data_IF_048760947313
#
_entry.id   IF_048760947313
#
_cell.length_a   1.000
_cell.length_b   1.000
_cell.length_c   1.000
_cell.angle_alpha   90.00
_cell.angle_beta   90.00
_cell.angle_gamma   90.00
#
_symmetry.space_group_name_H-M   'P 1'
#
loop_
_entity.id
_entity.type
_entity.pdbx_description
1 polymer ?
#
# COMPACT_ATOMS: atom_id res chain seq x y z
N UNK A 1 -44.25 -52.52 4.32
CA UNK A 1 -43.60 -51.52 4.09
C UNK A 1 -44.26 -50.22 3.20
N UNK A 2 -44.47 -49.44 3.61
CA UNK A 2 -45.12 -48.09 3.12
C UNK A 2 -44.41 -46.45 3.12
N UNK A 3 -44.02 -46.52 1.89
CA UNK A 3 -42.63 -45.51 2.25
C UNK A 3 -43.84 -44.03 2.12
N UNK A 4 -43.54 -43.01 2.74
CA UNK A 4 -44.21 -42.07 3.62
C UNK A 4 -44.04 -41.16 2.16
N UNK A 5 -44.76 -40.06 1.57
CA UNK A 5 -45.09 -39.80 0.80
C UNK A 5 -44.89 -38.47 0.69
N UNK A 6 -44.70 -37.79 2.03
CA UNK A 6 -45.18 -36.51 2.57
C UNK A 6 -46.65 -36.22 2.84
N UNK A 7 -46.88 -34.87 2.69
CA UNK A 7 -48.60 -34.85 3.22
C UNK A 7 -48.77 -34.33 2.15
N UNK A 8 -50.23 -34.49 2.23
CA UNK A 8 -51.67 -33.71 1.23
C UNK A 8 -51.77 -32.46 1.41
N UNK A 9 -52.81 -31.47 0.97
CA UNK A 9 -53.19 -30.03 0.73
C UNK A 9 -53.98 -30.41 1.81
N UNK A 10 -54.06 -30.91 2.94
CA UNK A 10 -55.68 -31.01 3.99
C UNK A 10 -54.38 -31.59 5.23
N UNK A 11 -52.90 -31.45 4.78
CA UNK A 11 -52.08 -32.14 6.20
C UNK A 11 -51.87 -33.35 6.29
N UNK A 12 -52.48 -34.25 5.80
CA UNK A 12 -53.19 -35.33 6.08
C UNK A 12 -51.60 -35.93 5.44
N UNK A 13 -51.19 -36.92 6.13
CA UNK A 13 -49.99 -38.34 5.80
C UNK A 13 -50.61 -38.75 4.68
N UNK A 14 -49.38 -38.46 3.41
CA UNK A 14 -49.59 -39.73 2.42
C UNK A 14 -48.72 -40.42 2.19
N UNK A 15 -49.55 -41.91 2.39
CA UNK A 15 -48.59 -43.20 2.12
C UNK A 15 -48.51 -43.51 0.78
N UNK A 16 -47.58 -44.41 0.18
CA UNK A 16 -47.39 -44.76 -1.38
C UNK A 16 -47.89 -46.09 -1.06
N UNK A 17 -47.87 -46.96 -2.25
CA UNK A 17 -48.45 -48.49 -2.10
C UNK A 17 -47.54 -49.46 -0.63
N UNK A 18 -48.21 -50.42 -0.86
CA UNK A 18 -47.94 -51.10 -0.18
C UNK A 18 -47.11 -52.30 -0.53
N UNK A 19 -45.85 -52.33 -0.17
CA UNK A 19 -45.04 -53.51 -0.63
C UNK A 19 -44.44 -54.15 0.44
N UNK A 20 -44.10 -55.39 0.04
CA UNK A 20 -43.80 -56.96 0.87
C UNK A 20 -42.74 -57.15 0.79
N UNK A 21 -41.57 -57.28 1.93
CA UNK A 21 -40.20 -57.42 1.87
C UNK A 21 -40.22 -59.23 2.18
N UNK A 22 -39.37 -59.85 1.27
CA UNK A 22 -39.00 -61.20 1.82
C UNK A 22 -38.47 -61.28 3.21
N UNK A 23 -39.17 -62.17 4.23
CA UNK A 23 -38.41 -61.61 5.43
C UNK A 23 -36.88 -62.11 5.67
N UNK A 24 -36.34 -62.71 4.71
CA UNK A 24 -34.62 -62.81 4.68
C UNK A 24 -34.51 -61.38 4.12
N UNK A 25 -34.74 -60.82 3.58
CA UNK A 25 -34.23 -59.34 2.75
C UNK A 25 -34.37 -58.77 4.03
N UNK A 26 -35.52 -58.55 5.14
CA UNK A 26 -35.66 -57.70 5.90
C UNK A 26 -34.77 -58.47 7.19
N UNK A 27 -34.28 -59.54 7.37
CA UNK A 27 -33.10 -59.84 8.25
C UNK A 27 -31.81 -59.61 7.76
N UNK A 28 -31.47 -59.26 6.48
CA UNK A 28 -29.93 -59.10 6.16
C UNK A 28 -30.18 -57.97 5.53
N UNK A 29 -30.48 -57.00 5.01
CA UNK A 29 -30.43 -55.96 4.55
C UNK A 29 -31.39 -54.62 5.21
N UNK A 30 -31.70 -54.86 5.96
CA UNK A 30 -32.63 -53.38 7.04
C UNK A 30 -31.96 -53.60 8.18
N UNK A 31 -31.62 -52.17 8.57
CA UNK A 31 -31.12 -51.73 9.83
C UNK A 31 -32.44 -51.10 10.67
N UNK A 32 -32.06 -50.92 12.10
CA UNK A 32 -33.09 -50.52 13.08
C UNK A 32 -32.54 -48.50 12.59
N UNK A 33 -33.33 -47.71 12.14
CA UNK A 33 -33.38 -46.75 12.03
C UNK A 33 -33.24 -45.12 13.38
N UNK A 34 -33.43 -45.97 14.07
CA UNK A 34 -33.38 -45.08 15.13
C UNK A 34 -33.09 -44.58 16.01
N UNK A 35 -31.37 -44.19 15.38
CA UNK A 35 -30.14 -43.47 15.22
C UNK A 35 -29.48 -43.66 13.70
N UNK A 36 -28.88 -42.50 13.52
CA UNK A 36 -28.46 -42.23 12.21
C UNK A 36 -27.35 -41.72 12.26
N UNK A 37 -26.24 -41.51 11.36
CA UNK A 37 -25.31 -40.52 11.01
C UNK A 37 -25.88 -39.58 10.59
N UNK A 38 -24.96 -38.28 10.68
CA UNK A 38 -25.40 -37.10 10.10
C UNK A 38 -25.24 -36.87 8.89
N UNK A 39 -24.47 -37.91 8.27
CA UNK A 39 -23.94 -38.20 6.63
C UNK A 39 -25.00 -39.05 6.20
N UNK A 40 -25.44 -40.12 6.67
CA UNK A 40 -26.68 -41.05 6.70
C UNK A 40 -27.93 -40.79 6.59
N UNK A 41 -28.44 -39.32 6.76
CA UNK A 41 -29.65 -38.32 7.48
C UNK A 41 -29.34 -37.37 6.22
N UNK A 42 -28.63 -37.61 5.12
CA UNK A 42 -28.18 -36.00 4.60
C UNK A 42 -29.19 -36.13 3.25
N UNK A 43 -30.29 -35.12 3.40
CA UNK A 43 -31.19 -35.13 2.09
C UNK A 43 -32.79 -35.89 2.76
N UNK A 44 -32.94 -36.35 3.86
CA UNK A 44 -33.82 -37.09 4.53
C UNK A 44 -34.50 -36.13 4.51
N UNK A 45 -36.02 -35.85 4.96
CA UNK A 45 -37.00 -35.17 5.42
C UNK A 45 -37.97 -35.78 6.36
N UNK A 46 -37.96 -35.59 7.82
CA UNK A 46 -38.22 -36.63 8.62
C UNK A 46 -39.22 -35.21 9.18
N UNK A 47 -40.20 -35.77 10.01
CA UNK A 47 -41.20 -34.76 11.00
C UNK A 47 -40.62 -34.38 12.26
N UNK A 48 -39.75 -34.97 13.17
CA UNK A 48 -38.62 -34.58 14.20
C UNK A 48 -37.54 -34.61 13.57
N UNK A 49 -36.34 -33.99 14.24
CA UNK A 49 -34.88 -34.55 14.18
C UNK A 49 -34.41 -34.32 15.88
N UNK A 50 -33.14 -35.16 16.08
CA UNK A 50 -32.61 -34.86 17.45
C UNK A 50 -30.78 -35.63 17.24
N UNK A 51 -30.54 -34.46 17.55
CA UNK A 51 -29.29 -34.04 17.01
C UNK A 51 -28.25 -34.38 18.58
N UNK A 52 -27.61 -35.06 18.47
CA UNK A 52 -26.69 -34.96 19.61
C UNK A 52 -25.34 -34.31 19.43
N UNK A 53 -24.78 -33.49 19.96
CA UNK A 53 -24.18 -32.63 19.92
C UNK A 53 -22.59 -32.60 20.79
N UNK A 54 -22.04 -33.37 20.33
CA UNK A 54 -20.54 -33.91 20.88
C UNK A 54 -19.52 -32.78 20.80
N UNK A 55 -18.27 -32.91 21.51
CA UNK A 55 -17.65 -32.11 21.62
C UNK A 55 -16.36 -31.94 19.85
N UNK A 56 -16.65 -33.15 19.08
CA UNK A 56 -15.63 -33.34 18.16
C UNK A 56 -17.07 -32.70 16.64
N UNK A 57 -18.11 -32.55 16.84
CA UNK A 57 -18.98 -31.80 15.82
C UNK A 57 -18.72 -30.59 15.58
N UNK A 58 -18.73 -30.40 13.93
CA UNK A 58 -18.32 -28.90 13.37
C UNK A 58 -19.61 -28.40 13.07
N UNK A 59 -19.21 -26.99 12.45
CA UNK A 59 -20.19 -26.94 12.11
C UNK A 59 -21.76 -26.65 10.83
N UNK A 60 -20.98 -27.69 10.39
CA UNK A 60 -21.57 -27.69 8.33
C UNK A 60 -22.49 -29.33 9.43
N UNK A 61 -21.48 -30.01 9.72
CA UNK A 61 -22.58 -31.28 10.95
C UNK A 61 -23.74 -31.18 11.58
N UNK A 62 -23.58 -30.05 12.47
CA UNK A 62 -24.59 -29.67 13.11
C UNK A 62 -25.80 -28.71 12.43
N UNK A 63 -25.45 -27.97 11.24
CA UNK A 63 -26.42 -27.38 10.39
C UNK A 63 -26.96 -28.70 9.72
N UNK A 64 -26.31 -29.30 9.16
CA UNK A 64 -27.09 -30.65 8.64
C UNK A 64 -27.63 -31.60 9.59
N UNK A 65 -27.59 -31.52 10.72
CA UNK A 65 -28.15 -32.49 11.76
C UNK A 65 -29.50 -31.60 12.25
N UNK A 66 -29.62 -30.71 11.89
CA UNK A 66 -30.64 -29.95 12.37
C UNK A 66 -31.80 -28.83 11.34
N UNK A 67 -31.79 -29.26 10.23
CA UNK A 67 -32.47 -29.33 8.77
C UNK A 67 -33.47 -30.52 8.55
N UNK A 68 -33.18 -31.53 8.73
CA UNK A 68 -33.90 -32.44 8.14
C UNK A 68 -35.70 -32.83 9.19
N UNK A 69 -35.66 -32.04 9.87
CA UNK A 69 -37.06 -32.19 10.80
C UNK A 69 -38.06 -30.80 10.36
N UNK A 70 -39.48 -31.46 10.16
CA UNK A 70 -40.22 -30.32 9.03
C UNK A 70 -40.85 -29.96 10.51
N UNK A 71 -41.24 -30.46 11.44
CA UNK A 71 -42.01 -29.99 12.82
C UNK A 71 -41.31 -29.48 13.95
N UNK A 72 -40.02 -30.11 14.21
CA UNK A 72 -39.35 -29.69 15.27
C UNK A 72 -37.71 -30.30 15.28
N UNK A 73 -36.63 -29.72 15.94
CA UNK A 73 -35.21 -29.96 15.52
C UNK A 73 -34.38 -29.91 16.74
N UNK A 74 -34.37 -30.65 17.33
CA UNK A 74 -34.10 -30.74 18.72
C UNK A 74 -32.46 -31.25 19.12
N UNK A 75 -31.42 -30.21 19.41
CA UNK A 75 -30.03 -30.35 20.31
C UNK A 75 -29.80 -30.54 21.61
N UNK A 76 -29.25 -31.87 21.78
CA UNK A 76 -28.58 -32.59 22.74
C UNK A 76 -27.40 -32.11 23.12
N UNK A 77 -27.12 -30.97 23.72
CA UNK A 77 -25.62 -30.55 23.67
C UNK A 77 -24.57 -31.28 24.84
N UNK A 78 -23.72 -32.05 25.09
CA UNK A 78 -22.86 -32.61 25.61
C UNK A 78 -22.04 -31.62 26.08
N UNK A 79 -21.91 -31.13 27.35
CA UNK A 79 -21.25 -30.68 28.02
C UNK A 79 -20.18 -31.24 28.69
N UNK A 80 -18.67 -30.72 29.03
CA UNK A 80 -17.25 -30.92 28.79
C UNK A 80 -17.38 -30.72 30.55
N UNK A 81 -18.70 -30.25 31.48
CA UNK A 81 -17.89 -30.15 32.93
C UNK A 81 -19.11 -28.99 33.27
N UNK A 82 -19.75 -29.21 34.55
CA UNK A 82 -20.59 -28.71 35.43
C UNK A 82 -20.68 -27.06 34.72
N UNK A 83 -19.37 -26.43 34.62
CA UNK A 83 -19.37 -24.90 34.54
C UNK A 83 -19.58 -24.77 33.11
N UNK A 84 -19.84 -25.46 32.09
CA UNK A 84 -19.41 -25.22 30.18
C UNK A 84 -21.17 -24.82 30.30
N UNK A 85 -21.31 -23.19 30.00
CA UNK A 85 -22.23 -22.95 29.57
C UNK A 85 -22.65 -23.00 28.35
N UNK A 86 -24.03 -24.02 27.79
CA UNK A 86 -24.17 -24.60 26.59
C UNK A 86 -24.29 -23.36 25.22
N UNK A 87 -24.76 -22.14 25.53
CA UNK A 87 -24.50 -21.25 24.32
C UNK A 87 -22.77 -20.96 23.63
N UNK A 88 -22.34 -20.90 25.13
CA UNK A 88 -20.88 -21.09 24.88
C UNK A 88 -20.47 -22.29 23.88
N UNK A 89 -20.59 -23.19 24.24
CA UNK A 89 -20.25 -24.78 23.73
C UNK A 89 -20.53 -24.45 22.18
N UNK A 90 -21.52 -23.77 22.20
CA UNK A 90 -22.88 -23.36 20.69
C UNK A 90 -22.01 -22.86 20.17
N UNK A 91 -21.70 -21.23 20.66
CA UNK A 91 -20.79 -20.26 19.83
C UNK A 91 -19.11 -20.88 19.35
N UNK A 92 -18.60 -21.66 20.13
CA UNK A 92 -17.45 -21.97 19.99
C UNK A 92 -17.59 -22.75 19.04
N UNK A 93 -18.71 -23.94 19.01
CA UNK A 93 -19.25 -24.82 17.79
C UNK A 93 -19.06 -24.21 16.46
N UNK A 94 -20.18 -22.83 16.38
CA UNK A 94 -20.30 -22.28 15.21
C UNK A 94 -18.69 -21.56 14.55
N UNK A 95 -17.86 -21.35 15.36
CA UNK A 95 -16.65 -20.39 15.18
C UNK A 95 -15.68 -21.91 14.31
N UNK A 96 -16.17 -22.90 14.47
CA UNK A 96 -15.15 -24.30 14.08
C UNK A 96 -15.68 -24.35 12.45
N UNK A 97 -14.58 -24.02 11.49
CA UNK A 97 -14.73 -24.30 10.14
C UNK A 97 -14.88 -26.17 10.22
N UNK A 98 -15.53 -26.33 9.07
CA UNK A 98 -15.62 -28.07 8.67
C UNK A 98 -14.04 -28.90 8.76
N UNK A 99 -14.20 -30.35 9.68
CA UNK A 99 -13.46 -30.79 10.02
C UNK A 99 -12.69 -31.23 8.49
N UNK A 100 -13.46 -31.19 7.74
CA UNK A 100 -12.18 -31.69 5.89
C UNK A 100 -12.57 -30.45 5.38
N UNK A 101 -12.12 -30.04 4.35
CA UNK A 101 -11.77 -28.78 3.48
C UNK A 101 -12.76 -30.11 2.07
N UNK A 102 -13.67 -29.25 1.43
CA UNK A 102 -14.26 -30.65 -0.40
C UNK A 102 -12.85 -30.32 -0.58
N UNK A 103 -12.64 -31.42 -1.86
CA UNK A 103 -11.89 -31.48 -2.79
C UNK A 103 -10.88 -30.46 -3.31
N UNK A 104 -12.34 -29.63 -3.80
CA UNK A 104 -12.69 -27.99 -3.88
C UNK A 104 -11.58 -26.91 -3.81
N UNK A 105 -11.91 -26.99 -2.05
CA UNK A 105 -11.27 -25.60 -1.54
C UNK A 105 -10.10 -25.92 -1.53
N UNK A 106 -9.84 -27.63 -1.16
CA UNK A 106 -8.09 -27.88 -1.01
C UNK A 106 -7.74 -27.47 -2.44
N UNK A 107 -8.37 -27.79 -3.41
CA UNK A 107 -7.60 -27.53 -4.69
C UNK A 107 -7.59 -26.03 -4.95
N UNK A 108 -8.01 -25.23 -4.29
CA UNK A 108 -8.23 -24.16 -4.66
C UNK A 108 -6.90 -23.10 -3.68
N UNK A 109 -7.49 -23.80 -2.44
CA UNK A 109 -5.63 -23.32 -1.70
C UNK A 109 -4.88 -23.66 -1.98
N UNK A 110 -4.44 -24.97 -2.50
CA UNK A 110 -3.44 -25.09 -3.78
C UNK A 110 -2.81 -24.00 -4.83
N UNK A 111 -3.49 -24.24 -5.30
CA UNK A 111 -3.47 -22.75 -6.65
C UNK A 111 -3.05 -21.46 -5.82
N UNK A 112 -3.63 -21.38 -5.23
CA UNK A 112 -3.47 -19.77 -4.33
C UNK A 112 -1.88 -19.83 -4.11
N UNK A 113 -1.64 -21.11 -2.99
CA UNK A 113 -0.37 -21.03 -1.85
C UNK A 113 0.23 -21.60 -3.46
N UNK A 114 0.05 -22.00 -4.62
CA UNK A 114 1.62 -22.04 -6.01
C UNK A 114 1.84 -20.95 -6.33
N UNK A 115 0.64 -19.91 -6.35
CA UNK A 115 0.48 -18.65 -6.95
C UNK A 115 0.84 -17.49 -6.24
N UNK A 116 1.15 -17.81 -5.08
CA UNK A 116 1.29 -16.57 -3.89
C UNK A 116 2.65 -16.00 -4.36
N UNK A 117 2.75 -14.57 -4.18
CA UNK A 117 3.74 -13.97 -4.80
C UNK A 117 5.18 -13.99 -3.79
N UNK A 118 4.53 -14.56 -2.29
CA UNK A 118 6.10 -14.54 -1.37
C UNK A 118 6.83 -16.26 -1.76
N UNK A 119 6.29 -16.50 -2.80
CA UNK A 119 6.49 -17.99 -3.45
C UNK A 119 7.18 -17.69 -4.45
N UNK A 120 7.05 -17.01 -5.56
CA UNK A 120 7.30 -17.09 -7.22
C UNK A 120 8.05 -15.62 -7.14
N UNK A 121 8.11 -14.73 -6.30
CA UNK A 121 9.06 -13.47 -5.94
C UNK A 121 10.43 -13.71 -5.55
N UNK A 122 10.74 -14.67 -4.88
CA UNK A 122 12.50 -15.22 -4.67
C UNK A 122 12.92 -15.70 -5.58
N UNK A 123 11.81 -16.73 -6.40
CA UNK A 123 12.70 -17.80 -7.57
C UNK A 123 12.83 -16.44 -8.74
N UNK A 124 11.67 -15.30 -9.07
CA UNK A 124 12.07 -14.56 -10.20
C UNK A 124 13.19 -13.56 -10.03
N UNK A 125 13.15 -13.36 -8.40
CA UNK A 125 13.79 -11.95 -8.67
C UNK A 125 16.03 -12.64 -8.56
N UNK A 126 16.10 -14.45 -8.17
CA UNK A 126 17.28 -14.74 -8.08
C UNK A 126 17.73 -15.13 -9.64
N UNK A 127 16.42 -15.05 -10.32
CA UNK A 127 16.93 -15.82 -11.53
C UNK A 127 17.47 -14.57 -12.98
N UNK A 128 15.98 -12.84 -12.38
CA UNK A 128 16.72 -12.23 -12.85
C UNK A 128 17.56 -11.71 -13.08
N UNK A 129 18.61 -11.39 -11.64
CA UNK A 129 19.78 -11.20 -10.93
C UNK A 129 20.76 -11.91 -11.79
N UNK A 130 20.51 -13.63 -11.44
CA UNK A 130 21.67 -14.05 -12.28
C UNK A 130 21.76 -13.70 -13.97
N UNK A 131 20.52 -13.71 -14.91
CA UNK A 131 20.46 -13.36 -16.32
C UNK A 131 21.02 -11.59 -16.28
N UNK A 132 20.70 -10.80 -15.68
CA UNK A 132 21.36 -9.59 -15.60
C UNK A 132 22.73 -9.57 -15.69
N UNK A 133 22.89 -10.17 -14.49
CA UNK A 133 24.47 -10.42 -14.04
C UNK A 133 25.37 -11.01 -15.63
N UNK A 134 24.51 -11.84 -16.15
CA UNK A 134 25.34 -12.45 -17.36
C UNK A 134 25.26 -11.73 -18.63
N UNK A 135 24.35 -10.80 -18.57
CA UNK A 135 23.75 -9.73 -19.60
C UNK A 135 24.85 -8.52 -19.26
N UNK A 136 25.28 -8.20 -18.47
CA UNK A 136 26.20 -6.74 -18.24
C UNK A 136 27.51 -7.79 -18.37
N UNK A 137 27.25 -8.79 -17.93
CA UNK A 137 29.42 -9.58 -18.01
C UNK A 137 29.58 -9.39 -19.93
N UNK A 138 28.21 -9.95 -20.73
CA UNK A 138 28.95 -10.18 -22.02
C UNK A 138 29.04 -8.84 -22.51
N UNK A 139 28.44 -7.83 -22.40
CA UNK A 139 28.90 -6.20 -22.52
C UNK A 139 30.13 -6.35 -22.37
N UNK A 140 30.84 -6.52 -21.13
CA UNK A 140 31.74 -6.13 -20.87
C UNK A 140 32.74 -6.84 -21.44
N UNK A 141 32.74 -8.13 -22.06
CA UNK A 141 33.66 -9.29 -22.66
C UNK A 141 33.71 -8.36 -23.56
N UNK A 142 32.83 -7.96 -24.48
CA UNK A 142 32.62 -7.56 -25.66
C UNK A 142 33.78 -5.64 -25.95
N UNK A 143 34.04 -5.14 -24.70
CA UNK A 143 34.48 -3.66 -24.46
C UNK A 143 35.81 -4.15 -23.77
N UNK A 144 36.44 -5.47 -23.08
CA UNK A 144 37.56 -5.39 -22.40
C UNK A 144 38.20 -6.61 -22.72
N UNK A 145 39.62 -6.33 -22.73
CA UNK A 145 40.49 -8.24 -23.47
C UNK A 145 40.04 -9.31 -22.55
N UNK A 146 40.15 -10.23 -22.66
CA UNK A 146 40.20 -11.66 -22.20
C UNK A 146 40.77 -11.51 -20.81
N UNK A 147 42.15 -10.68 -20.78
CA UNK A 147 42.78 -10.45 -19.34
C UNK A 147 42.11 -9.92 -18.20
N UNK A 148 41.65 -8.66 -18.42
CA UNK A 148 41.08 -7.78 -18.04
C UNK A 148 39.28 -8.41 -17.61
N UNK A 149 38.78 -9.37 -18.45
CA UNK A 149 37.72 -9.61 -17.91
C UNK A 149 37.35 -10.79 -17.42
N UNK A 150 38.75 -11.45 -16.73
CA UNK A 150 39.03 -12.60 -16.28
C UNK A 150 39.77 -11.70 -14.40
N UNK A 151 40.08 -10.02 -14.41
CA UNK A 151 40.18 -9.61 -13.35
C UNK A 151 39.03 -8.86 -12.21
N UNK A 152 37.90 -8.69 -13.68
CA UNK A 152 36.55 -8.19 -13.53
C UNK A 152 35.89 -9.43 -12.26
N UNK A 153 36.10 -10.73 -13.70
CA UNK A 153 35.15 -12.10 -12.67
C UNK A 153 35.63 -12.38 -11.05
N UNK A 154 37.11 -12.03 -11.34
CA UNK A 154 37.66 -12.14 -10.05
C UNK A 154 37.73 -11.75 -9.17
N UNK A 155 37.08 -10.19 -9.55
CA UNK A 155 37.06 -8.84 -8.20
C UNK A 155 35.88 -9.07 -7.69
N UNK A 156 36.02 -8.94 -6.04
CA UNK A 156 34.66 -8.81 -5.10
C UNK A 156 33.52 -7.82 -5.30
N UNK A 157 34.51 -6.51 -6.23
CA UNK A 157 33.61 -5.50 -6.03
C UNK A 157 32.73 -5.71 -7.43
N UNK A 158 32.68 -6.53 -8.28
CA UNK A 158 31.68 -6.69 -9.37
C UNK A 158 30.51 -7.48 -9.09
N UNK A 159 29.97 -8.09 -8.13
CA UNK A 159 28.51 -7.57 -7.38
C UNK A 159 27.69 -6.66 -7.39
N UNK A 160 29.01 -5.82 -6.56
CA UNK A 160 28.43 -4.06 -6.21
C UNK A 160 27.65 -3.61 -7.58
N UNK A 161 28.52 -3.27 -8.76
CA UNK A 161 28.76 -2.89 -10.54
C UNK A 161 27.28 -3.34 -10.66
N UNK A 162 27.26 -5.10 -10.97
CA UNK A 162 26.11 -5.41 -11.55
C UNK A 162 24.73 -4.83 -10.75
N UNK A 163 24.79 -4.96 -9.50
CA UNK A 163 23.97 -4.51 -8.50
C UNK A 163 23.31 -3.16 -8.75
N UNK A 164 24.06 -2.55 -8.90
CA UNK A 164 24.02 -0.55 -9.47
C UNK A 164 23.62 -0.46 -11.14
N UNK A 165 23.94 -1.47 -12.06
CA UNK A 165 23.67 -1.05 -13.39
C UNK A 165 22.47 -1.77 -13.29
N UNK A 166 22.33 -2.53 -12.80
CA UNK A 166 20.46 -3.26 -12.27
C UNK A 166 19.21 -2.31 -11.74
N UNK A 167 19.87 -1.76 -10.96
CA UNK A 167 18.93 -0.42 -10.28
C UNK A 167 18.86 1.24 -11.46
N UNK A 168 19.94 0.91 -12.03
CA UNK A 168 20.13 2.55 -12.94
C UNK A 168 19.07 1.94 -13.92
N UNK A 169 19.08 0.26 -14.33
CA UNK A 169 18.33 -0.54 -15.75
C UNK A 169 16.91 -0.43 -15.45
N UNK A 170 16.48 -0.55 -13.89
CA UNK A 170 15.11 -0.32 -13.28
C UNK A 170 14.52 1.46 -13.58
N UNK A 171 15.46 1.74 -13.03
CA UNK A 171 15.51 3.99 -13.52
C UNK A 171 15.26 3.93 -14.98
N UNK A 172 15.11 3.10 -15.60
CA UNK A 172 15.02 3.48 -17.33
C UNK A 172 16.02 3.72 -18.04
N UNK A 173 17.49 3.40 -17.60
CA UNK A 173 18.32 3.84 -18.20
C UNK A 173 19.56 3.03 -18.76
N UNK A 174 19.79 2.93 -20.55
CA UNK A 174 20.01 1.90 -20.91
C UNK A 174 21.83 1.84 -20.19
N UNK A 175 21.64 0.63 -19.93
CA UNK A 175 22.90 -0.06 -18.43
C UNK A 175 23.89 -0.48 -19.47
N UNK A 176 23.72 -0.76 -20.77
CA UNK A 176 25.09 -1.35 -21.79
C UNK A 176 25.77 -0.16 -22.63
N UNK A 177 25.01 1.15 -22.68
CA UNK A 177 25.57 2.80 -23.08
C UNK A 177 26.35 2.93 -21.92
N UNK A 178 25.88 2.72 -20.60
CA UNK A 178 26.60 3.52 -19.47
C UNK A 178 28.02 2.48 -19.11
N UNK A 179 27.73 1.50 -19.87
CA UNK A 179 28.77 0.61 -19.04
C UNK A 179 29.70 0.70 -20.23
N UNK A 180 29.15 0.62 -21.59
CA UNK A 180 30.40 0.90 -22.61
C UNK A 180 30.90 2.54 -22.34
N UNK A 181 30.31 3.72 -22.06
CA UNK A 181 31.01 4.75 -21.71
C UNK A 181 31.73 5.02 -20.67
N UNK A 182 31.78 4.00 -19.99
CA UNK A 182 32.29 3.90 -18.39
C UNK A 182 33.68 3.30 -18.73
N UNK A 183 33.79 2.25 -19.63
CA UNK A 183 34.80 1.37 -19.98
C UNK A 183 35.81 2.34 -20.94
N UNK A 184 35.23 3.19 -21.61
CA UNK A 184 36.19 4.19 -22.66
C UNK A 184 36.11 5.56 -22.35
N UNK A 185 36.05 5.68 -20.71
CA UNK A 185 36.74 7.07 -20.01
C UNK A 185 37.79 6.79 -20.11
N UNK A 186 38.66 6.02 -19.39
CA UNK A 186 40.27 6.08 -19.34
C UNK A 186 41.03 4.66 -19.12
N UNK A 187 42.56 4.52 -19.70
CA UNK A 187 42.94 3.22 -19.42
C UNK A 187 42.44 2.41 -18.09
N UNK A 188 42.44 1.65 -17.84
CA UNK A 188 41.77 0.52 -17.11
C UNK A 188 42.94 -0.48 -16.68
N UNK A 189 44.54 -0.52 -17.69
CA UNK A 189 45.59 -1.53 -17.01
C UNK A 189 46.44 -1.25 -16.09
N UNK A 190 46.43 0.41 -15.34
CA UNK A 190 46.86 0.83 -13.85
C UNK A 190 45.45 0.53 -12.60
N UNK A 191 44.27 -0.38 -13.21
CA UNK A 191 43.74 -0.10 -12.29
C UNK A 191 44.05 -1.44 -10.95
N UNK A 192 44.00 -1.21 -9.97
CA UNK A 192 44.47 -1.89 -8.58
C UNK A 192 43.04 -2.98 -8.33
N UNK A 193 41.63 -2.29 -8.85
CA UNK A 193 40.33 -3.35 -9.39
C UNK A 193 39.52 -2.19 -10.37
N UNK A 194 39.55 -3.24 -11.10
CA UNK A 194 38.97 -2.53 -12.38
C UNK A 194 37.45 -2.41 -12.41
N UNK A 195 36.69 -3.53 -11.09
CA UNK A 195 35.02 -3.36 -10.83
C UNK A 195 34.95 -2.07 -10.51
N UNK A 196 35.83 -1.48 -9.38
CA UNK A 196 35.59 -0.45 -8.22
C UNK A 196 35.90 0.80 -9.08
N UNK A 197 36.39 1.12 -10.10
CA UNK A 197 37.07 1.98 -11.07
C UNK A 197 35.49 2.07 -11.88
N UNK A 198 34.95 0.95 -12.91
CA UNK A 198 33.75 0.87 -13.69
C UNK A 198 32.84 1.31 -13.06
N UNK A 199 32.46 0.52 -11.39
CA UNK A 199 31.49 1.48 -10.41
C UNK A 199 31.53 2.72 -9.98
N UNK A 200 32.75 3.18 -9.79
CA UNK A 200 32.90 4.54 -9.48
C UNK A 200 32.37 5.34 -10.60
N UNK A 201 33.25 4.94 -12.02
CA UNK A 201 32.91 5.80 -13.44
C UNK A 201 31.01 5.92 -13.69
N UNK A 202 30.79 4.59 -13.82
CA UNK A 202 29.03 4.56 -13.51
C UNK A 202 28.24 5.47 -12.72
N UNK A 203 28.75 5.36 -11.32
CA UNK A 203 27.90 6.62 -10.20
C UNK A 203 28.09 7.85 -11.27
N UNK A 204 29.24 8.56 -11.64
CA UNK A 204 29.49 9.68 -11.40
C UNK A 204 28.57 10.04 -13.35
N UNK A 205 28.72 9.14 -14.06
CA UNK A 205 27.32 8.82 -15.02
C UNK A 205 26.46 9.43 -14.94
N UNK A 206 25.83 8.50 -13.97
CA UNK A 206 24.25 8.56 -13.45
C UNK A 206 24.24 9.75 -12.57
N UNK A 207 24.54 10.30 -12.07
CA UNK A 207 24.61 11.72 -11.50
C UNK A 207 24.80 12.66 -12.52
N UNK A 208 26.05 12.51 -13.42
CA UNK A 208 25.65 13.44 -14.61
C UNK A 208 24.40 13.77 -15.56
N UNK A 209 23.93 11.79 -15.68
CA UNK A 209 22.51 12.11 -16.41
C UNK A 209 21.60 12.84 -15.26
N UNK A 210 21.76 12.59 -14.36
CA UNK A 210 20.33 13.24 -12.99
C UNK A 210 20.80 14.60 -13.32
N UNK A 211 21.51 15.07 -13.22
CA UNK A 211 21.64 16.59 -12.96
C UNK A 211 21.04 16.63 -14.58
N UNK A 212 21.38 16.30 -15.69
CA UNK A 212 20.96 16.79 -17.05
C UNK A 212 19.41 16.76 -16.88
N UNK A 213 18.44 16.16 -16.44
CA UNK A 213 17.27 16.03 -16.12
C UNK A 213 16.84 16.72 -15.34
N UNK A 214 17.60 17.31 -14.42
CA UNK A 214 17.13 18.54 -13.22
C UNK A 214 16.79 19.78 -13.61
N UNK A 215 17.20 19.81 -15.26
CA UNK A 215 16.25 21.09 -15.76
C UNK A 215 15.41 21.15 -16.05
N UNK A 216 14.25 20.72 -15.38
CA UNK A 216 12.84 21.57 -16.05
C UNK A 216 11.96 22.72 -15.08
N UNK A 217 11.08 23.30 -16.38
CA UNK A 217 10.08 24.11 -15.90
C UNK A 217 9.32 23.12 -14.65
N UNK A 218 9.44 24.35 -13.37
CA UNK A 218 8.40 23.81 -12.31
C UNK A 218 7.34 23.17 -13.05
N UNK A 219 6.58 23.63 -13.11
CA UNK A 219 5.14 22.86 -13.40
C UNK A 219 5.35 21.76 -14.03
N UNK A 220 6.35 21.52 -15.35
CA UNK A 220 6.37 20.19 -15.50
C UNK A 220 6.74 19.00 -14.88
N UNK A 221 7.78 19.63 -13.60
CA UNK A 221 8.26 18.48 -12.40
C UNK A 221 7.07 17.72 -11.93
N UNK A 222 6.55 19.27 -11.51
CA UNK A 222 4.88 18.37 -10.59
C UNK A 222 3.76 17.76 -11.15
N UNK A 223 3.73 17.64 -12.19
CA UNK A 223 2.77 16.98 -13.55
C UNK A 223 3.01 15.89 -13.56
N UNK A 224 4.56 15.47 -13.72
CA UNK A 224 5.40 14.05 -13.98
C UNK A 224 5.40 12.82 -12.79
N UNK A 225 5.54 14.15 -11.76
CA UNK A 225 6.11 13.17 -10.26
C UNK A 225 4.25 12.81 -10.31
N UNK A 226 3.45 12.91 -10.94
CA UNK A 226 1.49 12.28 -10.33
C UNK A 226 1.55 11.87 -11.66
N UNK A 227 2.16 11.08 -12.31
CA UNK A 227 1.35 10.46 -13.85
C UNK A 227 2.17 9.03 -13.38
N UNK A 228 1.15 7.96 -12.14
CA UNK A 228 1.82 6.70 -12.10
C UNK A 228 2.07 5.80 -13.27
N UNK A 229 3.06 5.40 -13.89
CA UNK A 229 2.95 4.30 -15.12
C UNK A 229 3.39 3.13 -14.48
N UNK A 230 2.45 2.38 -14.40
CA UNK A 230 2.66 0.87 -13.59
C UNK A 230 3.63 0.58 -14.87
N UNK A 231 4.50 -0.69 -14.03
CA UNK A 231 5.93 -1.34 -14.77
C UNK A 231 5.30 -3.14 -14.06
N UNK A 232 5.12 -4.08 -15.18
CA UNK A 232 4.75 -4.71 -14.89
C UNK A 232 6.13 -5.63 -14.47
N UNK A 233 5.62 -7.08 -14.00
CA UNK A 233 6.90 -8.06 -13.61
C UNK A 233 7.42 -8.66 -14.94
N UNK A 234 6.69 -8.37 -16.30
CA UNK A 234 6.96 -9.08 -16.99
C UNK A 234 7.85 -7.96 -17.98
N UNK A 235 8.04 -6.72 -18.00
CA UNK A 235 8.71 -5.57 -18.78
C UNK A 235 9.93 -5.20 -17.86
N UNK A 236 9.83 -5.49 -16.68
CA UNK A 236 11.01 -5.74 -15.22
C UNK A 236 11.83 -6.85 -15.88
N UNK A 237 11.42 -7.77 -16.51
CA UNK A 237 12.45 -8.90 -16.74
C UNK A 237 13.16 -8.78 -17.91
N UNK A 238 14.75 -9.26 -18.22
CA UNK A 238 15.33 -8.94 -19.06
C UNK A 238 15.52 -9.97 -20.20
N UNK A 239 15.54 -9.48 -21.15
CA UNK A 239 15.08 -10.32 -22.64
C UNK A 239 16.05 -11.66 -22.81
N UNK A 240 15.80 -12.78 -22.25
CA UNK A 240 16.18 -14.06 -22.88
C UNK A 240 15.21 -14.87 -24.13
N UNK A 241 16.47 -15.32 -24.70
CA UNK A 241 15.72 -16.12 -26.28
C UNK A 241 15.66 -17.72 -26.15
N UNK A 242 16.84 -18.29 -24.67
CA UNK A 242 16.76 -19.69 -24.62
C UNK A 242 15.86 -20.10 -23.63
N UNK A 243 15.72 -21.21 -22.87
CA UNK A 243 14.74 -21.72 -22.58
C UNK A 243 14.72 -21.48 -21.10
N UNK A 244 15.62 -21.09 -20.51
CA UNK A 244 15.62 -20.36 -19.17
C UNK A 244 15.15 -18.73 -19.38
N UNK A 245 15.30 -17.75 -20.76
CA UNK A 245 14.48 -16.53 -20.53
C UNK A 245 13.05 -16.83 -20.78
N UNK A 246 12.50 -17.60 -21.63
CA UNK A 246 11.28 -17.77 -21.52
C UNK A 246 10.40 -18.35 -20.39
N UNK A 247 11.45 -19.74 -19.82
CA UNK A 247 10.53 -19.71 -18.07
C UNK A 247 10.65 -18.23 -17.44
N UNK A 248 11.40 -17.43 -17.61
CA UNK A 248 11.69 -16.21 -16.43
C UNK A 248 10.32 -15.26 -17.28
N UNK A 249 10.61 -15.33 -18.73
CA UNK A 249 9.30 -14.35 -18.66
C UNK A 249 7.90 -14.65 -18.66
N UNK A 250 7.80 -16.25 -18.87
CA UNK A 250 6.40 -17.09 -17.93
C UNK A 250 6.08 -17.05 -16.99
N UNK A 251 7.44 -17.03 -15.71
CA UNK A 251 7.19 -16.72 -14.30
C UNK A 251 6.32 -15.39 -14.18
N UNK A 252 7.85 -14.64 -15.00
CA UNK A 252 7.17 -12.83 -14.76
C UNK A 252 5.50 -12.80 -14.80
N UNK A 253 4.90 -13.15 -16.37
CA UNK A 253 3.71 -13.01 -16.94
C UNK A 253 2.69 -13.56 -15.48
N UNK A 254 2.64 -15.10 -14.89
CA UNK A 254 2.41 -15.54 -14.30
C UNK A 254 2.04 -14.79 -12.42
N UNK A 255 2.80 -13.71 -12.14
CA UNK A 255 3.21 -12.86 -11.07
C UNK A 255 2.51 -11.92 -11.62
N UNK A 256 2.14 -11.44 -12.93
CA UNK A 256 1.66 -9.77 -13.27
C UNK A 256 -0.10 -10.34 -13.33
N UNK A 257 -0.54 -12.16 -13.48
CA UNK A 257 -1.84 -12.49 -13.33
C UNK A 257 -2.40 -12.32 -11.66
N UNK A 258 -1.47 -12.73 -11.02
CA UNK A 258 -1.48 -12.22 -9.53
C UNK A 258 -1.65 -11.49 -8.93
N UNK A 259 -1.09 -10.30 -9.30
CA UNK A 259 -1.39 -8.95 -9.20
C UNK A 259 -2.46 -8.27 -9.57
N UNK A 260 -2.68 -8.08 -10.84
CA UNK A 260 -3.96 -8.38 -11.34
C UNK A 260 -5.19 -8.85 -10.24
N UNK A 261 -5.04 -10.11 -10.09
CA UNK A 261 -6.11 -10.64 -9.11
C UNK A 261 -6.52 -10.05 -7.29
N UNK A 262 -5.35 -10.12 -7.17
CA UNK A 262 -5.04 -9.18 -5.88
C UNK A 262 -5.96 -7.97 -5.77
N UNK A 263 -5.44 -7.32 -7.27
CA UNK A 263 -6.06 -5.75 -7.46
C UNK A 263 -7.39 -5.82 -7.29
N UNK A 264 -8.43 -7.15 -8.02
CA UNK A 264 -9.82 -7.38 -8.17
C UNK A 264 -10.32 -7.50 -6.63
N UNK A 265 -9.94 -8.11 -5.96
CA UNK A 265 -10.02 -8.46 -4.87
C UNK A 265 -10.26 -7.44 -3.62
N UNK A 266 -8.75 -6.11 -4.08
CA UNK A 266 -8.85 -5.29 -3.23
C UNK A 266 -10.13 -4.21 -3.66
N UNK A 267 -10.52 -4.81 -5.02
CA UNK A 267 -11.83 -3.50 -5.49
C UNK A 267 -13.08 -3.90 -4.74
N UNK A 268 -13.21 -5.39 -4.99
CA UNK A 268 -14.45 -5.76 -4.45
C UNK A 268 -14.98 -5.62 -2.93
N UNK A 269 -13.64 -6.09 -2.09
CA UNK A 269 -13.43 -5.79 -0.95
C UNK A 269 -12.37 -4.60 -0.24
N UNK A 270 -12.66 -3.40 -0.18
CA UNK A 270 -11.23 -2.34 -0.39
C UNK A 270 -10.74 -2.34 1.23
N UNK A 271 -9.61 -3.07 1.55
CA UNK A 271 -8.54 -3.09 2.62
C UNK A 271 -8.75 -1.79 3.06
N UNK A 272 -7.87 -1.39 4.54
CA UNK A 272 -7.60 -0.60 5.76
C UNK A 272 -6.44 0.30 4.31
N UNK A 273 -5.67 -0.46 3.73
CA UNK A 273 -4.54 0.17 3.33
C UNK A 273 -4.71 1.00 2.12
N UNK A 274 -5.68 0.46 1.65
CA UNK A 274 -6.33 1.28 0.15
C UNK A 274 -7.08 2.15 0.05
N UNK A 275 -6.88 2.56 1.18
CA UNK A 275 -7.46 4.63 2.10
C UNK A 275 -7.28 5.18 1.27
N UNK A 276 -5.30 5.13 1.13
CA UNK A 276 -4.69 6.17 0.15
C UNK A 276 -4.80 6.65 -1.47
N UNK A 277 -5.45 5.36 -1.92
CA UNK A 277 -5.37 5.24 -3.01
C UNK A 277 -6.97 5.80 -3.39
N UNK A 278 -8.14 6.24 -2.13
CA UNK A 278 -9.33 6.75 -2.79
C UNK A 278 -10.30 5.68 -2.78
N UNK A 279 -11.65 5.92 -2.93
CA UNK A 279 -12.66 5.06 -3.39
C UNK A 279 -12.55 4.44 -4.65
N UNK A 280 -12.74 3.73 -4.74
CA UNK A 280 -13.24 2.78 -6.12
C UNK A 280 -13.78 3.51 -7.00
N UNK A 281 -14.24 3.76 -8.13
CA UNK A 281 -14.41 4.08 -9.40
C UNK A 281 -15.83 3.57 -9.49
N UNK A 282 -16.87 3.43 -9.52
CA UNK A 282 -17.76 3.03 -9.80
C UNK A 282 -18.60 3.47 -11.10
N UNK A 283 -18.72 4.86 -11.72
CA UNK A 283 -19.28 5.31 -12.78
C UNK A 283 -18.42 5.08 -13.81
N UNK A 284 -16.87 5.12 -13.93
CA UNK A 284 -16.02 5.52 -14.96
C UNK A 284 -14.66 4.17 -14.60
N UNK A 285 -15.17 3.15 -16.50
CA UNK A 285 -14.38 2.53 -15.96
C UNK A 285 -12.67 2.51 -16.69
N UNK A 286 -12.62 3.84 -17.20
CA UNK A 286 -11.15 4.23 -17.10
C UNK A 286 -10.88 4.31 -16.01
N UNK A 287 -10.98 5.05 -15.36
CA UNK A 287 -10.82 5.36 -13.94
C UNK A 287 -10.72 4.05 -12.91
N UNK A 288 -11.42 3.22 -12.95
CA UNK A 288 -11.73 2.01 -12.04
C UNK A 288 -10.48 1.27 -12.48
N UNK A 289 -9.53 1.26 -14.09
CA UNK A 289 -8.56 0.38 -14.36
C UNK A 289 -6.97 1.18 -14.18
N UNK A 290 -7.52 2.45 -13.89
CA UNK A 290 -5.94 2.98 -12.88
C UNK A 290 -5.99 3.01 -11.84
N UNK A 291 -7.71 2.67 -10.95
CA UNK A 291 -7.19 2.36 -9.52
C UNK A 291 -6.95 0.40 -9.49
N UNK A 292 -7.37 0.22 -10.28
CA UNK A 292 -6.78 -1.48 -10.07
C UNK A 292 -5.58 -1.36 -10.21
N UNK A 293 -5.06 -1.16 -11.41
CA UNK A 293 -3.21 -0.87 -11.49
C UNK A 293 -2.41 -0.45 -10.24
N UNK A 294 -3.16 0.31 -10.06
CA UNK A 294 -2.30 1.43 -8.75
C UNK A 294 -2.66 0.39 -7.39
N UNK A 295 -3.77 -0.26 -7.07
CA UNK A 295 -4.23 -1.43 -6.46
C UNK A 295 -2.92 -2.68 -6.34
N UNK A 296 -2.71 -3.11 -7.55
CA UNK A 296 -1.53 -4.43 -8.17
C UNK A 296 -0.43 -4.20 -7.51
N UNK A 297 -0.06 -2.59 -8.19
CA UNK A 297 1.20 -2.63 -7.44
C UNK A 297 1.59 -2.76 -5.85
N UNK A 298 0.77 -2.37 -5.12
CA UNK A 298 0.78 -2.09 -3.54
C UNK A 298 1.12 -3.56 -3.07
N UNK A 299 -0.70 -4.15 -3.41
CA UNK A 299 -1.00 -5.77 -3.03
C UNK A 299 -0.11 -6.58 -3.56
N UNK A 300 0.69 -6.10 -4.99
CA UNK A 300 1.53 -7.44 -5.10
C UNK A 300 2.87 -6.85 -4.44
N UNK A 301 3.42 -6.26 -3.86
CA UNK A 301 4.69 -5.53 -2.74
C UNK A 301 4.33 -6.53 -1.71
N UNK A 302 2.74 -6.14 -1.51
CA UNK A 302 2.55 -6.87 0.35
C UNK A 302 2.53 -8.49 0.25
N UNK A 303 2.19 -8.92 -0.91
CA UNK A 303 2.44 -10.06 -0.66
C UNK A 303 3.17 -10.84 -0.97
N UNK A 304 4.07 -10.20 -2.01
CA UNK A 304 5.60 -10.60 -2.35
C UNK A 304 6.36 -10.64 -1.00
N UNK A 305 6.64 -9.58 -0.18
CA UNK A 305 7.36 -8.89 0.89
C UNK A 305 6.96 -9.41 2.15
N UNK A 306 5.69 -9.97 2.14
CA UNK A 306 4.70 -10.26 3.45
C UNK A 306 4.63 -8.96 4.56
N UNK A 307 4.62 -8.01 4.01
CA UNK A 307 3.91 -6.77 4.54
C UNK A 307 2.39 -6.82 4.74
N UNK A 308 2.12 -6.57 6.20
CA UNK A 308 0.50 -7.10 6.40
C UNK A 308 -0.09 -5.75 7.10
N UNK A 309 0.43 -5.08 7.34
CA UNK A 309 0.37 -3.79 7.98
C UNK A 309 -0.88 -3.00 8.03
N UNK A 310 -1.84 -2.72 8.36
CA UNK A 310 -3.16 -2.25 8.22
C UNK A 310 -2.96 -1.01 7.91
N UNK A 311 -2.51 -0.01 8.72
CA UNK A 311 -1.96 1.47 8.70
C UNK A 311 -0.97 1.95 8.00
N UNK A 312 -0.04 1.31 7.31
CA UNK A 312 1.60 0.96 6.72
C UNK A 312 0.87 0.35 5.20
N UNK A 313 0.79 0.85 3.85
CA UNK A 313 0.63 -0.06 3.46
C UNK A 313 1.68 -0.37 2.61
N UNK A 314 3.03 -0.23 3.02
CA UNK A 314 4.52 -0.37 1.94
C UNK A 314 5.30 -0.72 2.72
N UNK A 315 5.31 -0.20 4.18
CA UNK A 315 7.02 -0.13 4.59
C UNK A 315 7.96 0.62 4.51
N UNK A 316 9.21 0.54 5.02
CA UNK A 316 10.37 1.65 5.07
C UNK A 316 10.77 1.35 4.10
N UNK A 317 11.48 2.48 2.84
CA UNK A 317 11.88 2.30 1.68
C UNK A 317 13.13 1.41 1.75
N UNK A 318 13.38 0.12 1.01
CA UNK A 318 14.30 -0.65 1.05
C UNK A 318 15.72 -0.18 0.92
N UNK A 319 16.83 -0.67 1.27
CA UNK A 319 18.35 -0.49 1.02
C UNK A 319 18.43 -0.77 -0.92
N UNK A 320 19.84 0.57 -1.03
CA UNK A 320 19.98 0.29 -2.71
C UNK A 320 20.97 -1.42 -2.51
N UNK A 321 21.01 -2.20 -1.88
CA UNK A 321 21.53 -3.77 -1.89
C UNK A 321 20.50 -4.24 -2.69
N UNK A 322 19.10 -3.73 -2.82
CA UNK A 322 18.00 -4.69 -3.25
C UNK A 322 17.36 -4.15 -4.53
N UNK A 323 17.62 -4.40 -5.56
CA UNK A 323 17.07 -3.91 -6.91
C UNK A 323 15.96 -4.16 -6.90
N UNK A 324 15.53 -5.49 -7.08
CA UNK A 324 14.16 -5.74 -7.41
C UNK A 324 13.30 -5.79 -6.62
N UNK A 325 13.51 -5.23 -5.16
CA UNK A 325 12.98 -5.26 -3.95
C UNK A 325 12.33 -3.79 -3.71
N UNK A 326 13.62 -2.41 -4.19
CA UNK A 326 13.48 -1.40 -4.36
C UNK A 326 12.58 -1.09 -5.47
N UNK A 327 12.59 -1.24 -6.48
CA UNK A 327 11.57 -1.22 -7.35
C UNK A 327 10.59 -1.18 -7.30
N UNK A 328 10.23 -2.66 -6.75
CA UNK A 328 8.36 -2.92 -6.17
C UNK A 328 8.34 -1.94 -5.24
N UNK A 329 8.95 -1.67 -3.90
CA UNK A 329 8.69 -0.86 -3.14
C UNK A 329 8.25 0.77 -4.24
N UNK A 330 8.95 1.35 -4.94
CA UNK A 330 8.76 2.49 -5.33
C UNK A 330 7.79 2.86 -6.40
N UNK A 331 7.39 1.40 -7.24
CA UNK A 331 6.27 1.28 -7.67
C UNK A 331 4.94 1.21 -7.15
N UNK A 332 4.89 0.67 -6.10
CA UNK A 332 4.26 0.73 -4.82
C UNK A 332 3.64 2.09 -3.84
N UNK A 333 5.00 3.07 -4.15
CA UNK A 333 5.13 4.51 -3.67
C UNK A 333 4.52 5.38 -4.59
N UNK A 334 4.84 4.90 -5.90
CA UNK A 334 4.48 5.92 -6.94
C UNK A 334 2.73 6.00 -6.97
N UNK A 335 2.22 4.09 -6.95
CA UNK A 335 1.05 4.28 -6.79
C UNK A 335 0.23 4.90 -5.71
N UNK A 336 0.75 4.83 -4.23
CA UNK A 336 0.10 5.60 -3.31
C UNK A 336 0.47 6.82 -3.29
N UNK A 337 0.82 7.59 -4.10
CA UNK A 337 1.23 9.00 -4.67
C UNK A 337 1.98 9.88 -3.56
N UNK A 338 2.99 8.85 -3.14
CA UNK A 338 3.72 9.08 -2.01
C UNK A 338 4.94 10.06 -2.61
N UNK A 339 5.14 11.30 -2.34
CA UNK A 339 5.78 12.50 -3.14
C UNK A 339 7.54 12.22 -2.59
N UNK A 340 8.35 12.91 -3.34
CA UNK A 340 9.89 12.74 -3.45
C UNK A 340 10.33 12.76 -1.90
N UNK A 341 9.74 13.89 -1.23
CA UNK A 341 10.32 14.21 0.04
C UNK A 341 10.31 13.03 1.48
N UNK A 342 9.06 12.17 1.56
CA UNK A 342 8.32 11.08 2.02
C UNK A 342 8.87 10.06 1.48
N UNK A 343 9.60 9.72 0.21
CA UNK A 343 10.29 8.88 -0.37
C UNK A 343 11.44 9.06 0.61
N UNK A 344 12.56 10.10 0.79
CA UNK A 344 13.49 10.24 1.40
C UNK A 344 13.28 9.98 2.86
N UNK A 345 11.94 10.30 3.16
CA UNK A 345 11.87 9.88 4.93
C UNK A 345 12.00 8.72 4.72
N UNK A 346 11.17 7.83 4.28
CA UNK A 346 11.17 6.13 4.36
C UNK A 346 11.88 5.40 3.93
N UNK A 347 13.07 5.61 3.60
CA UNK A 347 14.54 5.26 3.28
C UNK A 347 15.26 5.47 4.72
N UNK A 348 14.70 6.86 5.56
CA UNK A 348 15.78 6.42 6.77
C UNK A 348 15.28 5.53 8.31
N UNK A 349 16.51 5.48 8.86
CA UNK A 349 16.06 4.65 10.38
C UNK A 349 15.67 5.20 11.29
N UNK A 350 14.62 4.68 12.18
CA UNK A 350 14.68 5.70 13.18
C UNK A 350 15.45 6.29 14.18
N UNK A 351 16.29 5.92 14.00
CA UNK A 351 17.49 6.72 15.07
C UNK A 351 18.15 7.74 14.02
N UNK A 352 18.05 7.81 12.56
CA UNK A 352 18.37 9.10 11.79
C UNK A 352 17.29 9.85 11.80
N UNK A 353 16.01 9.31 11.95
CA UNK A 353 14.46 10.12 12.24
C UNK A 353 14.51 10.94 13.18
N UNK A 354 15.10 10.12 14.16
CA UNK A 354 15.19 10.70 15.72
C UNK A 354 16.16 11.94 15.49
N UNK A 355 17.55 11.58 15.46
CA UNK A 355 18.31 12.77 14.66
C UNK A 355 18.05 13.83 14.09
N UNK A 356 17.48 13.83 12.97
CA UNK A 356 16.59 14.64 12.35
C UNK A 356 15.86 15.72 12.89
N UNK A 357 14.70 14.99 14.03
CA UNK A 357 13.90 15.65 14.60
C UNK A 357 14.72 16.76 15.60
N UNK A 358 16.04 16.29 16.14
CA UNK A 358 16.43 16.67 17.09
C UNK A 358 17.29 17.99 16.38
N UNK A 359 17.67 17.39 15.31
CA UNK A 359 18.80 19.08 15.14
C UNK A 359 17.31 20.09 14.58
N UNK A 360 16.32 19.59 13.98
CA UNK A 360 15.26 20.33 13.58
C UNK A 360 15.00 21.45 14.74
N UNK A 361 15.00 20.33 15.92
CA UNK A 361 14.18 21.27 17.31
C UNK A 361 15.53 22.11 17.86
N UNK A 362 16.17 21.97 18.01
CA UNK A 362 17.86 22.82 17.97
C UNK A 362 17.70 23.99 17.54
N UNK A 363 17.83 23.55 15.75
CA UNK A 363 17.37 24.95 15.02
C UNK A 363 16.31 25.34 15.12
N UNK A 364 15.19 25.07 15.20
CA UNK A 364 13.62 26.04 16.09
C UNK A 364 14.14 27.03 17.22
N UNK A 365 15.07 26.51 17.97
CA UNK A 365 15.22 27.23 19.51
C UNK A 365 16.02 28.48 18.72
N UNK A 366 17.14 28.39 17.65
CA UNK A 366 17.82 30.08 17.07
C UNK A 366 16.54 30.76 15.83
N UNK A 367 15.62 30.27 15.15
CA UNK A 367 14.85 30.72 14.77
C UNK A 367 14.41 32.02 14.90
N UNK A 368 14.19 32.88 13.99
CA UNK A 368 13.18 33.82 14.79
C UNK A 368 11.93 33.77 15.08
N UNK A 369 10.93 34.03 15.46
CA UNK A 369 9.94 33.39 15.82
C UNK A 369 8.75 33.82 14.36
N UNK A 370 7.61 32.74 14.09
CA UNK A 370 6.91 32.72 13.08
C UNK A 370 6.07 34.30 13.50
N UNK A 371 6.09 34.68 12.34
CA UNK A 371 5.15 36.44 12.59
C UNK A 371 3.75 35.90 12.10
N UNK A 372 3.75 34.90 10.94
CA UNK A 372 2.79 34.94 10.27
C UNK A 372 1.29 35.34 10.83
N UNK A 373 1.24 34.54 11.86
CA UNK A 373 -0.12 34.70 12.26
C UNK A 373 -0.47 36.29 12.84
N UNK A 374 0.62 36.91 12.87
CA UNK A 374 0.41 38.36 13.40
C UNK A 374 0.42 39.15 12.10
N UNK A 375 1.52 38.96 10.94
CA UNK A 375 1.42 39.58 10.08
C UNK A 375 -0.37 39.60 9.12
N UNK A 376 -0.67 38.09 9.28
CA UNK A 376 -2.24 37.75 8.74
C UNK A 376 -3.10 38.88 9.46
N UNK A 377 -2.98 38.70 10.91
CA UNK A 377 -3.99 39.75 11.62
C UNK A 377 -4.35 40.76 11.40
N UNK A 378 -3.19 41.68 11.10
CA UNK A 378 -2.31 42.66 11.01
C UNK A 378 -3.42 43.10 9.61
N UNK A 379 -2.91 42.42 8.90
CA UNK A 379 -3.69 42.27 7.03
C UNK A 379 -5.05 42.45 7.55
N UNK A 380 -5.92 41.80 7.97
CA UNK A 380 -7.22 41.52 8.44
C UNK A 380 -7.74 42.66 8.76
N UNK A 381 -6.97 43.14 10.08
CA UNK A 381 -7.56 44.28 10.19
C UNK A 381 -7.51 45.88 9.61
N UNK A 382 -5.74 45.55 8.82
CA UNK A 382 -6.36 46.80 7.22
C UNK A 382 -7.04 46.73 6.87
N UNK A 383 -7.76 45.58 6.30
CA UNK A 383 -8.32 45.38 5.56
C UNK A 383 -9.99 45.84 5.56
N UNK A 384 -10.08 45.13 7.30
CA UNK A 384 -11.23 45.90 7.78
C UNK A 384 -11.47 47.14 8.01
N UNK A 385 -10.40 47.98 8.58
CA UNK A 385 -10.44 49.48 8.77
C UNK A 385 -10.62 49.80 7.18
N UNK A 386 -10.46 49.61 5.96
CA UNK A 386 -10.38 49.75 4.70
C UNK A 386 -11.90 49.60 4.56
N UNK A 387 -12.55 48.90 4.76
CA UNK A 387 -13.62 48.29 4.43
C UNK A 387 -15.10 49.72 5.19
N UNK A 388 -14.39 49.81 6.54
CA UNK A 388 -15.01 50.61 6.96
C UNK A 388 -15.15 52.31 6.85
N UNK A 389 -14.12 52.87 5.88
CA UNK A 389 -13.48 54.39 5.54
C UNK A 389 -15.22 54.16 4.43
N UNK A 390 -14.40 52.75 3.73
CA UNK A 390 -15.78 52.26 2.25
C UNK A 390 -17.23 52.92 2.86
N UNK A 391 -17.68 52.42 3.60
CA UNK A 391 -18.63 52.11 4.09
C UNK A 391 -19.15 53.40 4.56
N UNK A 392 -18.55 54.38 5.53
CA UNK A 392 -18.90 55.20 6.20
C UNK A 392 -18.84 56.96 5.18
N UNK A 393 -17.83 56.72 4.13
CA UNK A 393 -18.19 57.50 2.78
C UNK A 393 -19.33 57.34 2.20
N UNK A 394 -19.72 56.34 1.96
CA UNK A 394 -20.91 55.78 1.17
C UNK A 394 -21.79 56.05 2.18
N UNK A 395 -21.88 56.02 3.51
CA UNK A 395 -23.31 56.57 4.12
C UNK A 395 -23.46 58.76 4.39
N UNK A 396 -21.95 59.11 3.99
CA UNK A 396 -22.00 60.36 3.97
C UNK A 396 -22.73 60.76 2.23
N UNK A 397 -22.15 60.04 1.73
CA UNK A 397 -23.20 60.28 0.39
C UNK A 397 -24.54 60.14 0.22
N UNK A 398 -25.14 59.46 0.56
CA UNK A 398 -26.72 59.34 1.17
C UNK A 398 -27.43 59.76 1.70
N UNK A 399 -26.66 61.02 2.72
CA UNK A 399 -27.33 62.23 3.20
C UNK A 399 -27.53 63.50 2.27
N UNK A 400 -28.52 64.01 2.96
CA UNK A 400 -28.75 65.46 2.28
C UNK A 400 -27.73 66.37 2.44
N UNK A 401 -27.47 67.37 0.63
CA UNK A 401 -26.63 68.65 1.02
C UNK A 401 -26.83 69.27 2.59
N UNK A 402 -27.90 69.41 2.73
CA UNK A 402 -27.96 70.25 4.14
C UNK A 402 -28.90 68.84 5.37
N UNK A 403 -28.10 68.57 5.40
CA UNK A 403 -28.04 67.31 6.81
C UNK A 403 -26.65 67.93 7.88
N UNK A 404 -27.72 68.28 8.87
CA UNK A 404 -26.37 68.67 9.73
C UNK A 404 -26.03 67.50 10.51
N UNK A 405 -25.86 66.16 9.98
CA UNK A 405 -25.45 64.91 10.54
C UNK A 405 -24.32 65.30 9.35
N UNK A 406 -24.01 65.91 8.41
CA UNK A 406 -22.60 65.76 7.63
C UNK A 406 -21.51 65.67 8.30
N UNK A 407 -21.39 66.93 8.85
CA UNK A 407 -20.32 67.24 9.92
C UNK A 407 -19.66 66.04 10.63
N UNK A 408 -20.61 65.78 11.45
CA UNK A 408 -20.76 64.12 12.18
C UNK A 408 -20.09 62.70 11.13
N UNK A 409 -20.39 62.92 9.95
CA UNK A 409 -20.06 61.93 9.35
C UNK A 409 -18.62 62.29 9.08
N UNK A 410 -18.31 63.25 8.15
CA UNK A 410 -17.23 63.39 7.93
C UNK A 410 -15.85 63.43 9.24
N UNK A 411 -15.95 63.91 10.45
CA UNK A 411 -15.31 63.76 11.60
C UNK A 411 -15.32 61.67 12.07
N UNK A 412 -16.44 61.18 11.47
CA UNK A 412 -16.24 59.67 11.73
C UNK A 412 -15.11 59.32 10.34
N UNK A 413 -15.33 59.57 9.42
CA UNK A 413 -14.15 59.29 8.16
C UNK A 413 -13.19 59.77 8.60
N UNK A 414 -12.56 60.88 8.72
CA UNK A 414 -11.42 61.27 9.39
C UNK A 414 -10.66 60.21 10.19
N UNK A 415 -11.57 59.97 11.17
CA UNK A 415 -10.99 59.11 12.57
C UNK A 415 -10.44 57.91 11.99
N UNK A 416 -11.50 57.06 11.01
CA UNK A 416 -11.58 55.90 10.35
C UNK A 416 -10.42 56.07 9.48
N UNK A 417 -10.01 56.73 8.47
CA UNK A 417 -9.46 56.79 8.03
C UNK A 417 -7.22 56.87 8.17
N UNK A 418 -7.40 57.95 9.62
CA UNK A 418 -6.53 57.63 10.08
C UNK A 418 -6.19 56.33 10.97
N UNK A 419 -7.02 55.66 11.04
CA UNK A 419 -7.00 54.16 11.69
C UNK A 419 -6.58 53.06 10.50
N UNK A 420 -7.16 53.17 9.22
CA UNK A 420 -6.83 52.77 8.46
C UNK A 420 -5.39 52.50 8.40
N UNK A 421 -5.10 53.75 7.97
CA UNK A 421 -3.57 54.08 7.65
C UNK A 421 -2.76 53.60 8.39
N UNK A 422 -2.89 53.85 9.83
CA UNK A 422 -2.16 52.92 10.81
C UNK A 422 -2.21 51.34 10.84
N UNK A 423 -3.26 50.57 10.53
CA UNK A 423 -3.23 49.34 10.47
C UNK A 423 -2.17 48.65 8.90
N UNK A 424 -2.84 49.55 8.31
CA UNK A 424 -1.91 49.74 7.06
C UNK A 424 -0.39 49.41 6.93
N UNK A 425 0.11 50.56 7.99
CA UNK A 425 1.59 50.84 8.15
C UNK A 425 1.95 49.44 9.09
N UNK A 426 1.02 49.37 10.35
CA UNK A 426 1.33 47.93 10.76
C UNK A 426 1.60 46.57 9.85
N UNK A 427 0.88 46.20 8.93
CA UNK A 427 0.81 45.22 7.63
C UNK A 427 1.93 45.44 6.89
N UNK A 428 2.33 46.93 6.33
CA UNK A 428 3.10 46.80 5.72
C UNK A 428 4.66 47.11 6.09
N UNK A 429 4.83 46.18 7.13
CA UNK A 429 6.46 46.31 7.64
C UNK A 429 7.42 47.22 8.60
N UNK A 430 7.06 47.91 9.25
CA UNK A 430 7.91 48.99 9.76
C UNK A 430 8.90 48.34 11.05
N UNK A 431 8.43 47.26 11.37
CA UNK A 431 8.96 46.07 12.39
C UNK A 431 10.02 45.22 11.78
N UNK A 432 9.92 45.46 10.42
CA UNK A 432 10.97 44.32 9.30
C UNK A 432 11.90 45.26 9.24
N UNK A 433 13.28 45.39 9.69
CA UNK A 433 14.17 46.20 9.91
C UNK A 433 15.17 46.09 8.70
N UNK A 434 15.59 46.58 7.66
CA UNK A 434 16.46 45.41 6.27
C UNK A 434 17.17 44.60 6.70
N UNK A 435 17.41 44.46 7.50
CA UNK A 435 18.24 42.73 8.15
C UNK A 435 17.38 41.69 8.50
N UNK A 436 16.24 41.37 8.67
CA UNK A 436 15.25 40.39 8.74
C UNK A 436 15.04 39.45 7.66
N UNK A 437 14.75 40.39 6.13
CA UNK A 437 14.34 39.83 5.66
C UNK A 437 15.51 38.79 4.58
N UNK A 438 16.78 39.51 4.93
CA UNK A 438 17.95 38.78 4.24
C UNK A 438 18.48 37.69 4.59
N UNK A 439 18.08 37.02 6.07
CA UNK A 439 18.14 36.12 6.82
C UNK A 439 17.99 34.71 5.76
N UNK A 440 16.42 34.53 5.64
CA UNK A 440 16.08 33.11 4.83
C UNK A 440 16.09 33.60 3.77
N UNK A 441 17.05 34.33 2.66
CA UNK A 441 17.78 34.33 1.65
C UNK A 441 18.78 33.55 0.99
N UNK A 442 19.50 33.76 2.13
CA UNK A 442 21.14 32.85 1.89
C UNK A 442 21.47 32.08 2.75
N UNK A 443 21.10 31.83 3.75
CA UNK A 443 21.25 30.43 4.77
C UNK A 443 21.08 29.07 3.76
N UNK A 444 20.67 29.05 2.03
CA UNK A 444 19.87 28.25 1.87
C UNK A 444 20.59 28.12 0.39
N UNK A 445 22.00 27.96 0.62
CA UNK A 445 22.74 27.74 -0.68
C UNK A 445 23.36 26.48 -0.06
N UNK A 446 23.66 25.57 0.59
CA UNK A 446 24.01 24.61 1.07
C UNK A 446 22.92 23.46 1.88
N UNK A 447 22.04 23.52 1.88
CA UNK A 447 21.48 22.22 2.09
C UNK A 447 20.17 22.06 1.43
N UNK A 448 19.80 21.07 0.16
CA UNK A 448 18.68 21.05 -0.04
C UNK A 448 17.23 21.51 -0.34
N UNK A 449 16.95 22.49 -1.91
CA UNK A 449 16.11 23.16 -1.51
C UNK A 449 14.66 22.24 -1.87
N UNK A 450 13.78 22.30 -0.68
CA UNK A 450 12.32 21.56 -1.19
C UNK A 450 11.83 21.74 0.00
N UNK A 451 12.45 21.84 1.26
CA UNK A 451 11.78 22.07 2.90
C UNK A 451 10.26 22.92 3.26
N UNK A 452 10.27 23.98 2.04
CA UNK A 452 9.25 24.74 2.92
C UNK A 452 7.75 24.92 2.03
N UNK A 453 7.72 24.06 1.05
CA UNK A 453 6.14 23.43 1.04
C UNK A 453 5.94 22.35 0.86
N UNK A 454 5.32 22.04 2.27
CA UNK A 454 4.27 20.31 2.37
C UNK A 454 4.09 20.50 3.77
N UNK A 455 4.48 21.31 5.12
CA UNK A 455 4.70 21.32 6.11
C UNK A 455 3.34 21.39 6.93
N UNK A 456 2.27 20.92 6.55
CA UNK A 456 1.13 21.21 7.57
C UNK A 456 1.23 20.13 8.30
N UNK A 457 0.64 20.20 9.66
CA UNK A 457 0.68 19.09 10.63
C UNK A 457 0.51 17.54 10.07
N UNK A 458 1.46 17.02 10.05
CA UNK A 458 1.05 15.95 9.54
C UNK A 458 1.47 14.88 11.15
N UNK A 459 0.24 14.59 11.79
CA UNK A 459 0.68 14.06 12.92
C UNK A 459 1.01 12.84 12.83
N UNK A 460 2.22 13.02 13.45
CA UNK A 460 2.85 11.85 13.64
C UNK A 460 2.11 10.90 14.63
N UNK A 461 1.13 9.87 14.74
CA UNK A 461 0.42 8.70 15.54
C UNK A 461 2.21 8.11 15.96
N UNK A 462 2.34 7.90 17.31
CA UNK A 462 3.39 7.42 18.01
C UNK A 462 2.71 5.33 17.55
N UNK A 463 4.00 4.89 16.86
CA UNK A 463 3.54 3.19 17.02
C UNK A 463 4.16 3.31 18.47
N UNK A 464 3.09 2.60 19.17
CA UNK A 464 3.33 2.08 20.26
C UNK A 464 4.19 0.98 20.08
N UNK A 465 5.06 0.37 20.76
CA UNK A 465 6.23 -0.36 21.23
C UNK A 465 5.52 -1.33 21.73
N UNK A 466 5.28 -2.42 20.71
CA UNK A 466 4.78 -3.78 21.89
C UNK A 466 6.01 -4.11 22.04
N UNK A 467 6.03 -4.54 23.38
CA UNK A 467 7.57 -4.96 24.09
C UNK A 467 7.21 -6.47 24.72
N UNK A 468 7.27 -7.38 23.61
CA UNK A 468 6.87 -8.83 24.24
C UNK A 468 8.45 -9.32 24.79
N UNK A 469 8.01 -9.26 26.45
CA UNK A 469 9.28 -9.93 26.95
C UNK A 469 9.39 -11.32 26.87
N UNK A 470 10.43 -12.12 27.04
CA UNK A 470 10.90 -13.29 26.83
C UNK A 470 10.25 -13.91 28.62
N UNK A 471 8.83 -15.01 29.00
CA UNK A 471 8.95 -15.32 29.97
C UNK A 471 9.62 -17.03 29.51
N UNK A 472 10.92 -16.75 30.48
CA UNK A 472 11.56 -18.38 31.05
C UNK A 472 10.91 -19.25 31.90
N UNK A 473 10.40 -20.32 30.88
CA UNK A 473 10.58 -21.58 32.28
C UNK A 473 10.33 -22.83 31.15
#
# INVERSE_FOLDING_TARGET
MQQQLGRDDRDQQRWGQERVLPAEYVQTSVELAYASTVHAALGRTVDTSHALVDAAMDRVAFYVALTPGMLDNVAYVILGGPEEHRLSRLAALLERGPAALSATEVQAQEFDAVRHLARLGPEWSQRVTEQATEEYRAVLAELLSPAQMKQVDADEANGTLYRRLRTAELDGVDAAQILAAAVHSRELETAESIADVLYWRVERRLAEAEAARDVPDPEAAEQSELEFVARSFAERTPEGRDEAGVYLRNLAELMDERAAWLAEQAAASPPTWAERLGPVPEDDPLARMEWTERAAAVAAYREQFGHSSETDPIGRRPKAGEPERREAWEQAAAALGIVAQERELAGNTDAELANMVEVYQREEAWMPPNVDPELRAASLDARTATGRVTRLHAELEALGRDDDGRAAASERIDHADALAERMARRSGGDRAGPGRRRGAGRGHAHTGAGRRRGAGPARCRSRDADSSEPSGA
#
